data_IF_324906232516
#
_entry.id   IF_324906232516
#
_cell.length_a   1.000
_cell.length_b   1.000
_cell.length_c   1.000
_cell.angle_alpha   90.00
_cell.angle_beta   90.00
_cell.angle_gamma   90.00
#
_symmetry.space_group_name_H-M   'P 1'
#
loop_
_entity.id
_entity.type
_entity.pdbx_description
1 polymer ?
#
# COMPACT_ATOMS: atom_id res chain seq x y z
N UNK A 1 -28.28 -12.34 -35.30
CA UNK A 1 -27.90 -12.96 -34.09
C UNK A 1 -26.37 -13.32 -33.69
N UNK A 2 -25.76 -11.96 -33.34
CA UNK A 2 -24.24 -12.15 -33.26
C UNK A 2 -23.98 -11.86 -31.96
N UNK A 3 -24.75 -12.62 -30.62
CA UNK A 3 -24.18 -11.99 -29.24
C UNK A 3 -23.22 -13.22 -28.77
N UNK A 4 -22.58 -12.82 -27.70
CA UNK A 4 -20.88 -13.17 -27.11
C UNK A 4 -19.57 -13.79 -27.88
N UNK A 5 -19.19 -12.96 -28.09
CA UNK A 5 -17.47 -13.25 -28.47
C UNK A 5 -16.79 -11.44 -27.78
N UNK A 6 -17.34 -11.44 -26.27
CA UNK A 6 -16.57 -10.48 -25.59
C UNK A 6 -17.13 -10.53 -23.80
N UNK A 7 -16.59 -11.84 -23.52
CA UNK A 7 -16.31 -12.26 -22.61
C UNK A 7 -15.37 -11.47 -22.17
N UNK A 8 -15.45 -10.49 -20.70
CA UNK A 8 -14.67 -9.62 -20.74
C UNK A 8 -13.52 -11.33 -19.70
N UNK A 9 -12.23 -10.72 -20.17
CA UNK A 9 -11.47 -11.16 -19.27
C UNK A 9 -11.27 -11.04 -17.94
N UNK A 10 -11.46 -11.70 -16.72
CA UNK A 10 -11.01 -11.64 -15.54
C UNK A 10 -9.98 -10.97 -15.74
N UNK A 11 -9.95 -9.27 -15.24
CA UNK A 11 -8.21 -9.30 -15.52
C UNK A 11 -7.60 -9.55 -14.05
N UNK A 12 -6.72 -10.23 -14.65
CA UNK A 12 -5.68 -10.83 -13.72
C UNK A 12 -4.96 -10.08 -13.19
N UNK A 13 -5.13 -9.43 -11.82
CA UNK A 13 -4.14 -8.04 -11.35
C UNK A 13 -2.62 -8.81 -10.40
N UNK A 14 -2.76 -10.11 -10.41
CA UNK A 14 -1.69 -10.60 -9.99
C UNK A 14 -0.72 -11.24 -10.70
N UNK A 15 0.51 -10.64 -11.10
CA UNK A 15 1.13 -11.48 -12.23
C UNK A 15 2.74 -11.79 -11.50
N UNK A 16 2.66 -13.30 -11.30
CA UNK A 16 3.95 -14.45 -10.98
C UNK A 16 4.62 -14.60 -11.83
N UNK A 17 6.11 -13.71 -11.84
CA UNK A 17 7.49 -14.49 -12.59
C UNK A 17 8.05 -15.38 -12.18
N UNK A 18 8.43 -15.92 -12.99
CA UNK A 18 8.66 -17.40 -13.64
C UNK A 18 8.03 -18.50 -12.49
N UNK A 19 7.15 -18.88 -12.63
CA UNK A 19 6.29 -19.25 -11.79
C UNK A 19 6.96 -21.13 -11.45
N UNK A 20 7.75 -21.89 -12.60
CA UNK A 20 8.84 -22.77 -12.98
C UNK A 20 9.41 -22.68 -11.51
N UNK A 21 9.68 -21.46 -10.87
CA UNK A 21 11.17 -21.48 -9.90
C UNK A 21 10.75 -21.44 -8.56
N UNK A 22 9.41 -21.43 -8.19
CA UNK A 22 8.15 -21.21 -7.10
C UNK A 22 8.77 -22.42 -6.44
N UNK A 23 8.34 -22.54 -5.00
CA UNK A 23 8.28 -23.64 -3.97
C UNK A 23 7.42 -23.62 -3.73
N UNK A 24 6.35 -24.63 -4.15
CA UNK A 24 5.09 -24.95 -4.17
C UNK A 24 4.67 -24.42 -2.96
N UNK A 25 5.28 -24.98 -1.43
CA UNK A 25 4.48 -24.19 -0.46
C UNK A 25 4.81 -22.52 -0.54
N UNK A 26 5.74 -21.68 -0.80
CA UNK A 26 5.81 -20.83 -1.50
C UNK A 26 4.75 -20.10 -1.54
N UNK A 27 4.76 -20.36 -3.57
CA UNK A 27 3.67 -19.81 -3.87
C UNK A 27 2.35 -20.06 -3.46
N UNK A 28 1.53 -21.11 -2.81
CA UNK A 28 0.62 -20.94 -2.16
C UNK A 28 0.54 -20.10 -1.00
N UNK A 29 1.45 -19.95 -0.15
CA UNK A 29 1.58 -18.48 0.90
C UNK A 29 1.79 -17.74 0.26
N UNK A 30 2.06 -17.40 -0.85
CA UNK A 30 2.14 -15.81 -1.35
C UNK A 30 0.83 -15.27 -1.72
N UNK A 31 -0.06 -16.25 -2.56
CA UNK A 31 -1.08 -16.35 -3.08
C UNK A 31 -1.94 -15.67 -2.10
N UNK A 32 -2.24 -16.20 -0.81
CA UNK A 32 -3.21 -16.27 0.75
C UNK A 32 -2.34 -14.86 1.11
N UNK A 33 -1.14 -14.66 0.71
CA UNK A 33 -0.43 -13.20 1.52
C UNK A 33 -1.01 -11.98 0.89
N UNK A 34 -1.25 -12.43 -0.69
CA UNK A 34 -1.77 -10.70 -1.34
C UNK A 34 -3.23 -11.02 -1.98
N UNK A 35 -3.94 -9.93 -2.03
CA UNK A 35 -4.91 -9.52 -2.59
C UNK A 35 -5.01 -8.18 -3.63
N UNK A 36 -5.97 -8.21 -4.50
CA UNK A 36 -6.53 -6.77 -5.45
C UNK A 36 -7.29 -6.96 -5.61
N UNK A 37 -8.19 -5.70 -5.05
CA UNK A 37 -9.76 -5.86 -5.37
C UNK A 37 -10.43 -4.89 -6.14
N UNK A 38 -10.59 -4.92 -6.96
CA UNK A 38 -10.78 -4.03 -8.02
C UNK A 38 -12.37 -3.67 -7.95
N UNK A 39 -12.61 -2.30 -8.12
CA UNK A 39 -13.93 -1.26 -7.77
C UNK A 39 -14.19 -1.24 -6.87
N UNK A 40 -13.37 -1.50 -5.31
CA UNK A 40 -13.66 -1.38 -4.34
C UNK A 40 -14.21 -0.05 -3.48
N UNK A 41 -14.03 0.55 -4.06
CA UNK A 41 -14.83 2.21 -4.01
C UNK A 41 -15.18 2.26 -5.43
N UNK A 42 -16.41 3.11 -5.26
CA UNK A 42 -17.19 3.50 -6.45
C UNK A 42 -16.83 4.89 -6.97
N UNK A 43 -16.76 5.07 -8.06
CA UNK A 43 -16.29 7.10 -8.64
C UNK A 43 -17.20 7.93 -7.71
N UNK A 44 -18.24 7.90 -6.98
CA UNK A 44 -18.65 8.79 -5.96
C UNK A 44 -18.04 9.00 -4.70
N UNK A 45 -17.65 7.73 -4.18
CA UNK A 45 -17.10 7.51 -3.22
C UNK A 45 -15.13 8.36 -3.48
N UNK A 46 -14.83 7.58 -4.70
CA UNK A 46 -13.08 8.39 -4.62
C UNK A 46 -13.30 10.10 -4.91
N UNK A 47 -14.32 10.53 -5.46
CA UNK A 47 -14.79 11.93 -5.73
C UNK A 47 -14.80 12.80 -4.18
N UNK A 48 -15.42 12.01 -3.68
CA UNK A 48 -15.66 12.15 -2.13
C UNK A 48 -14.33 12.21 -1.20
N UNK A 49 -13.52 10.96 -1.02
CA UNK A 49 -12.53 11.25 -0.32
C UNK A 49 -11.24 12.27 -1.13
N UNK A 50 -11.48 12.75 -2.20
CA UNK A 50 -10.64 13.47 -3.02
C UNK A 50 -10.78 14.88 -2.66
N UNK A 51 -12.48 14.98 -2.70
CA UNK A 51 -13.03 16.43 -2.20
C UNK A 51 -12.65 16.69 -0.72
N UNK A 52 -11.88 16.02 0.22
CA UNK A 52 -11.72 16.02 1.57
C UNK A 52 -9.75 15.85 1.59
N UNK A 53 -9.57 15.45 1.01
CA UNK A 53 -7.94 15.14 0.78
C UNK A 53 -7.49 16.04 -0.07
N UNK A 54 -7.77 16.60 -1.28
CA UNK A 54 -6.93 17.83 -1.69
C UNK A 54 -6.80 19.20 -1.41
N UNK A 55 -7.47 19.47 -0.70
CA UNK A 55 -7.74 20.92 -0.09
C UNK A 55 -5.97 20.51 1.04
N UNK A 56 -5.60 19.84 1.64
CA UNK A 56 -4.73 19.64 2.47
C UNK A 56 -3.33 19.26 1.80
N UNK A 57 -3.78 18.17 0.76
CA UNK A 57 -2.73 17.83 0.00
C UNK A 57 -1.50 19.14 -0.86
N UNK A 58 -2.52 19.81 -1.62
CA UNK A 58 -2.40 20.94 -2.57
C UNK A 58 -1.32 22.12 -1.67
N UNK A 59 -1.38 21.93 -0.70
CA UNK A 59 -0.41 22.48 0.61
C UNK A 59 0.83 22.39 0.85
N UNK A 60 0.87 20.97 0.58
CA UNK A 60 2.49 20.32 0.78
C UNK A 60 3.09 20.59 -0.63
N UNK A 61 4.37 20.63 -0.18
CA UNK A 61 5.40 19.91 -1.54
C UNK A 61 5.41 18.87 -1.67
N UNK A 62 5.70 18.80 -3.10
CA UNK A 62 6.77 17.47 -3.32
C UNK A 62 8.10 17.62 -2.69
N UNK A 63 8.36 16.79 -2.45
CA UNK A 63 9.69 16.20 -1.44
C UNK A 63 10.51 15.20 -2.33
N UNK A 64 12.05 15.51 -2.86
CA UNK A 64 12.43 14.36 -3.37
C UNK A 64 12.63 13.34 -2.78
N UNK A 65 12.98 13.16 -1.58
CA UNK A 65 13.52 11.63 -0.82
C UNK A 65 13.14 12.03 0.82
N UNK A 66 12.23 10.87 0.87
CA UNK A 66 12.60 10.33 2.36
C UNK A 66 13.68 10.47 3.20
N UNK A 67 13.99 10.70 4.86
CA UNK A 67 15.15 10.17 5.31
C UNK A 67 16.06 8.78 5.52
N UNK A 68 14.74 8.23 5.18
CA UNK A 68 15.48 6.59 4.24
C UNK A 68 15.57 6.52 3.17
N UNK A 69 15.04 7.31 2.40
CA UNK A 69 15.49 7.26 0.71
C UNK A 69 14.64 6.01 0.19
N UNK A 70 13.74 5.81 0.94
CA UNK A 70 12.30 4.84 0.24
C UNK A 70 11.79 5.72 -0.43
N UNK A 71 11.09 6.75 -0.73
CA UNK A 71 10.22 7.45 -1.18
C UNK A 71 10.25 8.72 -1.77
N UNK A 72 10.46 9.10 -3.71
CA UNK A 72 10.84 9.91 -4.20
C UNK A 72 9.64 10.81 -4.76
N UNK A 73 9.88 11.71 -5.00
CA UNK A 73 9.18 13.34 -5.96
C UNK A 73 7.30 13.05 -5.20
N UNK A 74 7.06 12.89 -3.93
CA UNK A 74 6.04 12.73 -2.77
C UNK A 74 5.75 14.21 -2.34
N UNK A 75 4.23 13.47 -1.56
CA UNK A 75 4.04 14.36 -0.65
C UNK A 75 3.22 13.45 0.60
N UNK A 76 2.92 13.88 1.73
CA UNK A 76 2.80 12.61 2.50
C UNK A 76 1.89 13.60 3.61
N UNK A 77 1.29 12.70 4.34
CA UNK A 77 0.44 13.49 5.70
C UNK A 77 -0.56 12.23 6.31
N UNK A 78 -0.85 12.41 7.75
CA UNK A 78 -1.22 11.39 8.21
C UNK A 78 -2.62 12.22 8.31
N UNK A 79 -4.02 11.50 8.77
CA UNK A 79 -5.23 11.90 9.12
C UNK A 79 -6.02 10.59 9.64
N UNK A 80 -6.30 11.25 10.68
CA UNK A 80 -7.07 10.93 11.89
C UNK A 80 -8.92 10.97 11.76
N UNK A 81 -9.59 12.19 11.66
CA UNK A 81 -10.69 12.61 11.63
C UNK A 81 -10.82 12.74 9.73
N UNK A 82 -12.34 11.66 9.81
CA UNK A 82 -12.63 11.79 8.56
C UNK A 82 -14.16 12.26 8.29
N UNK A 83 -14.79 12.63 7.23
CA UNK A 83 -16.48 12.80 7.30
C UNK A 83 -16.99 11.70 6.96
N UNK A 84 -18.44 11.86 7.64
CA UNK A 84 -18.87 10.47 8.13
C UNK A 84 -19.06 9.20 6.73
N UNK A 85 -19.31 10.02 5.33
CA UNK A 85 -19.02 9.51 4.23
C UNK A 85 -17.83 8.45 3.85
N UNK A 86 -16.83 9.09 3.65
CA UNK A 86 -15.91 8.94 4.02
C UNK A 86 -14.99 7.65 5.14
N UNK A 87 -15.80 7.83 6.41
CA UNK A 87 -15.54 7.11 7.38
C UNK A 87 -15.61 5.37 7.05
N UNK A 88 -17.16 5.54 6.53
CA UNK A 88 -17.89 4.14 5.95
C UNK A 88 -16.73 3.61 5.06
N UNK A 89 -16.12 4.17 4.08
CA UNK A 89 -15.02 3.76 3.22
C UNK A 89 -13.27 3.14 4.46
N UNK A 90 -13.20 3.70 5.00
CA UNK A 90 -12.48 2.96 5.93
C UNK A 90 -12.78 2.11 6.77
N UNK A 91 -13.70 2.10 7.31
CA UNK A 91 -14.42 0.96 7.58
C UNK A 91 -14.63 -0.53 7.21
N UNK A 92 -15.02 -0.11 6.06
CA UNK A 92 -14.86 -1.20 4.66
C UNK A 92 -13.61 -1.60 4.45
N UNK A 93 -12.76 -1.07 4.49
CA UNK A 93 -11.31 -1.29 4.44
C UNK A 93 -10.65 -2.30 5.66
N UNK A 94 -11.09 -1.87 6.64
CA UNK A 94 -10.77 -2.32 8.05
C UNK A 94 -11.53 -3.86 8.13
N UNK A 95 -12.63 -4.08 7.74
CA UNK A 95 -13.43 -4.87 8.13
C UNK A 95 -13.31 -6.10 6.58
N UNK A 96 -12.66 -5.28 5.54
CA UNK A 96 -12.12 -6.20 4.34
C UNK A 96 -10.69 -7.34 4.98
N UNK A 97 -10.05 -6.58 5.12
CA UNK A 97 -8.78 -6.42 5.35
C UNK A 97 -7.99 -7.03 6.62
N UNK A 98 -8.57 -6.66 8.07
CA UNK A 98 -7.76 -7.01 8.28
C UNK A 98 -8.98 -7.95 10.15
N UNK A 99 -8.30 -9.10 10.56
CA UNK A 99 -9.00 -9.30 11.67
C UNK A 99 -9.90 -8.43 12.65
N UNK A 100 -11.21 -9.16 13.00
CA UNK A 100 -11.95 -8.27 13.96
C UNK A 100 -11.00 -8.38 14.99
N UNK A 101 -10.12 -8.57 15.68
CA UNK A 101 -9.40 -8.15 17.00
C UNK A 101 -8.36 -7.30 16.38
N UNK A 102 -7.93 -6.86 15.51
CA UNK A 102 -6.90 -6.10 15.31
C UNK A 102 -6.83 -4.60 15.01
N UNK A 103 -6.13 -4.05 16.38
CA UNK A 103 -5.89 -3.01 17.04
C UNK A 103 -5.34 -2.05 15.42
N UNK A 104 -5.86 -0.74 15.35
CA UNK A 104 -5.71 -0.10 14.25
C UNK A 104 -4.44 0.89 14.50
N UNK A 105 -3.69 1.71 13.88
CA UNK A 105 -2.86 3.06 13.81
C UNK A 105 -4.36 3.77 13.73
N UNK A 106 -4.50 5.00 15.07
CA UNK A 106 -5.35 5.90 14.57
C UNK A 106 -5.44 7.06 13.49
N UNK A 107 -4.12 7.37 12.56
CA UNK A 107 -4.15 7.52 11.66
C UNK A 107 -3.91 6.85 10.24
N UNK A 108 -4.78 7.32 8.93
CA UNK A 108 -4.66 6.74 7.77
C UNK A 108 -3.66 7.97 7.40
N UNK A 109 -2.86 6.76 6.35
CA UNK A 109 -1.29 7.70 6.12
C UNK A 109 -1.91 8.06 4.68
N UNK A 110 -1.90 8.86 4.28
CA UNK A 110 -1.90 9.81 2.59
C UNK A 110 -1.06 9.86 1.83
N UNK A 111 -0.71 9.01 0.79
CA UNK A 111 0.95 9.27 -0.06
C UNK A 111 0.20 10.01 -0.96
N UNK A 112 1.05 11.15 -1.59
CA UNK A 112 0.51 11.32 -3.24
C UNK A 112 1.75 11.11 -4.04
N UNK A 113 2.00 10.62 -4.63
CA UNK A 113 2.91 10.26 -5.49
C UNK A 113 2.89 11.15 -6.82
N UNK A 114 3.87 12.41 -7.59
CA UNK A 114 3.65 12.78 -8.67
C UNK A 114 3.99 11.64 -9.98
N UNK A 115 3.47 12.25 -11.06
CA UNK A 115 3.71 11.16 -12.07
C UNK A 115 5.47 10.60 -12.32
N UNK A 116 6.16 11.01 -12.07
CA UNK A 116 7.55 11.10 -11.80
C UNK A 116 7.84 10.27 -10.46
N UNK A 117 6.82 10.12 -9.31
CA UNK A 117 7.57 9.91 -8.21
C UNK A 117 7.58 8.26 -8.21
N UNK A 118 8.49 7.54 -7.62
CA UNK A 118 7.96 6.19 -6.93
C UNK A 118 8.48 5.83 -5.66
N UNK A 119 8.46 4.62 -5.56
CA UNK A 119 8.88 4.13 -4.33
C UNK A 119 10.18 3.15 -4.24
N UNK A 120 10.91 3.17 -3.55
CA UNK A 120 12.15 2.11 -3.84
C UNK A 120 11.59 0.70 -2.97
N UNK A 121 12.65 -0.07 -3.37
CA UNK A 121 12.05 -1.58 -2.78
C UNK A 121 12.40 -1.64 -1.12
N UNK A 122 11.37 -1.86 -0.30
CA UNK A 122 11.82 -1.82 1.36
C UNK A 122 10.86 -2.29 1.66
N UNK A 123 10.91 -2.72 3.26
CA UNK A 123 10.13 -3.49 3.61
C UNK A 123 9.41 -2.70 5.03
N UNK A 124 7.96 -2.21 5.22
CA UNK A 124 7.66 -1.44 6.45
C UNK A 124 8.08 -2.11 7.99
N UNK A 125 8.24 -1.22 8.07
CA UNK A 125 9.36 -1.70 9.78
C UNK A 125 7.80 -2.30 10.77
N UNK A 126 8.74 -3.49 11.38
CA UNK A 126 8.04 -3.95 12.05
C UNK A 126 7.75 -3.69 13.31
N UNK A 127 8.44 -2.32 14.20
CA UNK A 127 7.98 -1.27 14.93
C UNK A 127 6.90 -0.55 14.88
N UNK A 128 6.41 -0.78 13.75
CA UNK A 128 5.11 0.65 13.72
C UNK A 128 3.98 0.27 12.90
N UNK A 129 4.30 -1.12 12.39
CA UNK A 129 3.46 -1.81 11.20
C UNK A 129 3.40 -3.11 11.46
N UNK A 130 2.09 -3.61 11.93
CA UNK A 130 1.89 -5.08 12.59
C UNK A 130 1.59 -6.06 11.05
N UNK A 131 0.77 -6.95 10.69
CA UNK A 131 0.45 -8.05 10.00
C UNK A 131 0.01 -7.91 8.94
N UNK A 132 -0.76 -6.76 8.74
CA UNK A 132 -1.49 -6.15 7.72
C UNK A 132 -1.29 -5.18 6.92
N UNK A 133 -0.57 -4.60 5.58
CA UNK A 133 -0.67 -3.66 5.10
C UNK A 133 -1.90 -3.67 4.04
N UNK A 134 -2.88 -2.45 4.02
CA UNK A 134 -4.07 -2.53 2.97
C UNK A 134 -4.23 -1.14 2.91
N UNK A 135 -4.15 -0.87 1.30
CA UNK A 135 -4.50 0.45 0.56
C UNK A 135 -5.38 0.52 -0.56
N UNK A 136 -6.32 1.82 -0.40
CA UNK A 136 -7.01 1.84 -1.63
C UNK A 136 -6.38 3.12 -2.68
N UNK A 137 -6.03 2.63 -3.77
CA UNK A 137 -5.95 3.04 -5.12
C UNK A 137 -6.48 4.54 -5.64
N UNK A 138 -6.33 5.75 -5.63
CA UNK A 138 -6.88 6.59 -6.33
C UNK A 138 -6.06 7.49 -7.12
N UNK A 139 -6.86 7.95 -8.26
CA UNK A 139 -6.44 8.79 -9.60
C UNK A 139 -5.90 8.06 -10.81
N UNK A 140 -4.79 7.51 -10.18
CA UNK A 140 -4.34 6.57 -11.47
C UNK A 140 -3.30 5.01 -11.09
N UNK A 141 -3.52 4.41 -12.32
CA UNK A 141 -2.83 2.95 -12.07
C UNK A 141 -1.32 2.78 -11.54
N UNK A 142 -0.72 1.66 -11.23
CA UNK A 142 0.52 1.87 -10.91
C UNK A 142 0.66 -0.07 -10.59
N UNK A 143 2.01 -0.26 -11.01
CA UNK A 143 2.55 -1.26 -10.76
C UNK A 143 3.55 -1.65 -9.36
N UNK A 144 2.98 -2.22 -8.49
CA UNK A 144 3.41 -2.86 -7.09
C UNK A 144 3.95 -3.69 -7.43
N UNK A 145 5.55 -3.60 -7.08
CA UNK A 145 6.35 -5.44 -7.26
C UNK A 145 6.58 -5.49 -6.08
N UNK A 146 6.56 -7.24 -5.83
CA UNK A 146 7.09 -7.47 -4.45
C UNK A 146 8.50 -8.53 -4.89
N UNK A 147 9.67 -8.10 -4.02
CA UNK A 147 10.83 -9.07 -4.51
C UNK A 147 11.24 -9.77 -3.52
N UNK A 148 11.47 -11.32 -2.90
CA UNK A 148 11.83 -11.89 -1.61
C UNK A 148 13.24 -10.74 -1.28
N UNK A 149 13.01 -11.19 -0.18
CA UNK A 149 14.65 -10.69 0.31
C UNK A 149 16.03 -11.32 0.57
N UNK A 150 15.63 -12.64 0.04
CA UNK A 150 17.32 -13.10 -0.39
C UNK A 150 17.20 -14.01 -1.23
N UNK A 151 15.76 -14.13 -2.36
CA UNK A 151 15.95 -15.20 -3.26
C UNK A 151 14.95 -14.44 -4.28
N UNK A 152 15.78 -13.40 -4.84
CA UNK A 152 15.71 -12.24 -5.43
C UNK A 152 15.19 -12.55 -6.71
N UNK A 153 14.89 -13.82 -7.34
CA UNK A 153 14.39 -14.64 -8.39
C UNK A 153 12.31 -15.03 -8.01
N UNK A 154 12.34 -14.74 -7.11
CA UNK A 154 10.56 -14.61 -6.74
C UNK A 154 10.27 -13.35 -6.67
N UNK A 155 9.20 -13.18 -7.66
CA UNK A 155 9.07 -12.09 -8.05
C UNK A 155 7.11 -12.08 -8.11
N UNK A 156 6.60 -11.24 -7.75
CA UNK A 156 4.87 -10.69 -8.14
C UNK A 156 4.89 -9.43 -8.41
N UNK A 157 3.77 -8.95 -9.31
CA UNK A 157 3.48 -7.79 -9.78
C UNK A 157 2.08 -7.59 -9.77
N UNK A 158 2.19 -6.76 -9.05
CA UNK A 158 0.37 -5.94 -8.52
C UNK A 158 -0.43 -5.07 -9.01
N UNK A 159 -1.24 -5.19 -10.35
CA UNK A 159 -1.64 -4.34 -10.86
C UNK A 159 -2.49 -3.28 -10.13
N UNK A 160 -2.16 -2.67 -9.26
CA UNK A 160 -2.94 -1.60 -8.21
C UNK A 160 -4.02 -0.45 -9.26
N UNK A 161 -4.86 -0.90 -9.87
CA UNK A 161 -5.88 -0.05 -10.70
C UNK A 161 -6.61 1.07 -10.18
N UNK A 162 -6.85 1.77 -10.25
CA UNK A 162 -8.07 3.54 -10.26
C UNK A 162 -8.84 2.41 -9.09
N UNK A 163 -9.32 2.92 -7.83
CA UNK A 163 -10.41 2.48 -6.85
C UNK A 163 -10.09 0.89 -6.33
N UNK A 164 -8.99 0.09 -6.70
CA UNK A 164 -8.90 -0.65 -6.57
C UNK A 164 -8.26 -0.41 -4.81
N UNK A 165 -8.50 -1.95 -3.99
CA UNK A 165 -8.15 -1.95 -2.72
C UNK A 165 -6.88 -3.35 -2.95
N UNK A 166 -5.60 -3.20 -2.48
CA UNK A 166 -4.71 -3.94 -2.31
C UNK A 166 -4.37 -4.15 -0.76
N UNK A 167 -4.27 -5.44 -0.52
CA UNK A 167 -3.93 -6.10 1.03
C UNK A 167 -2.23 -7.21 0.86
N UNK A 168 -1.37 -6.55 1.67
CA UNK A 168 -0.37 -7.55 2.04
C UNK A 168 -0.09 -8.11 3.05
N UNK A 169 -0.15 -9.22 3.49
CA UNK A 169 -0.03 -9.62 5.20
C UNK A 169 0.87 -11.13 4.88
N UNK A 170 0.68 -11.85 6.09
CA UNK A 170 2.14 -12.77 6.17
C UNK A 170 3.38 -12.76 5.30
N UNK A 171 3.77 -13.27 4.32
CA UNK A 171 5.19 -13.73 3.87
C UNK A 171 4.96 -12.68 2.95
N UNK A 172 3.96 -11.82 2.11
CA UNK A 172 4.36 -10.72 1.54
C UNK A 172 4.43 -9.51 2.00
N UNK A 173 4.23 -9.81 3.41
CA UNK A 173 4.80 -7.97 4.25
C UNK A 173 5.93 -8.10 4.97
N UNK A 174 6.33 -9.38 5.30
CA UNK A 174 7.98 -9.91 6.24
C UNK A 174 8.76 -10.30 5.50
N UNK A 175 8.93 -11.30 4.05
CA UNK A 175 9.96 -11.75 3.48
C UNK A 175 9.82 -10.95 1.98
N UNK A 176 9.13 -10.00 1.44
CA UNK A 176 9.86 -9.72 0.21
C UNK A 176 9.34 -7.89 0.67
N UNK A 177 10.13 -7.58 -0.08
CA UNK A 177 10.50 -5.81 -0.65
C UNK A 177 9.39 -5.51 -1.40
N UNK A 178 8.30 -4.59 -0.76
CA UNK A 178 7.36 -4.04 -2.08
C UNK A 178 7.99 -2.61 -2.37
N UNK A 179 7.89 -2.11 -3.59
CA UNK A 179 8.13 -1.16 -4.60
C UNK A 179 6.97 -0.34 -5.10
N UNK A 180 6.96 0.49 -5.94
CA UNK A 180 6.16 1.52 -6.78
C UNK A 180 6.84 1.38 -7.91
N UNK A 181 6.63 0.91 -9.30
CA UNK A 181 7.76 0.65 -9.91
C UNK A 181 7.54 2.34 -11.02
N UNK A 182 8.56 2.88 -11.27
CA UNK A 182 8.87 4.32 -11.77
C UNK A 182 8.31 4.23 -13.69
N UNK A 183 8.08 5.49 -14.05
CA UNK A 183 7.99 5.52 -15.23
C UNK A 183 8.03 4.87 -16.43
N UNK A 184 9.74 4.37 -16.42
CA UNK A 184 10.24 3.71 -17.33
C UNK A 184 10.29 2.01 -17.03
N UNK A 185 9.81 1.99 -15.88
CA UNK A 185 10.02 0.61 -15.16
C UNK A 185 8.71 -0.56 -15.18
N UNK A 186 7.48 0.82 -14.92
CA UNK A 186 6.07 0.51 -15.17
C UNK A 186 5.45 -0.83 -16.26
N UNK A 187 5.63 -2.10 -16.02
CA UNK A 187 5.18 -2.96 -16.46
C UNK A 187 4.64 -3.79 -15.96
N UNK A 188 3.39 -4.57 -16.89
CA UNK A 188 2.64 -5.30 -15.90
C UNK A 188 2.76 -6.44 -16.77
N UNK A 189 2.99 -7.76 -16.48
CA UNK A 189 2.77 -8.61 -17.65
C UNK A 189 2.63 -8.28 -19.02
N UNK A 190 4.22 -7.98 -19.18
CA UNK A 190 4.80 -6.78 -20.47
C UNK A 190 3.85 -6.07 -20.97
N UNK A 191 3.05 -5.19 -20.23
CA UNK A 191 2.00 -4.22 -20.81
C UNK A 191 2.78 -3.29 -20.30
N UNK A 192 2.96 -1.84 -20.41
CA UNK A 192 3.05 -0.62 -19.88
C UNK A 192 1.78 -0.15 -19.18
N UNK A 193 2.12 0.04 -18.03
CA UNK A 193 1.18 1.04 -17.47
C UNK A 193 1.44 2.05 -16.91
N UNK A 194 0.92 3.25 -17.75
CA UNK A 194 1.60 5.04 -17.65
C UNK A 194 1.58 5.00 -16.36
N UNK A 195 2.30 6.02 -15.76
CA UNK A 195 2.52 6.96 -14.42
C UNK A 195 2.12 7.36 -14.75
N UNK A 196 1.07 8.24 -13.96
CA UNK A 196 0.44 9.65 -13.52
C UNK A 196 0.48 9.39 -12.02
N UNK A 197 -0.47 11.27 -11.63
CA UNK A 197 -0.36 11.37 -10.08
C UNK A 197 -1.18 10.62 -9.31
N UNK A 198 -0.99 9.50 -8.34
CA UNK A 198 -1.48 8.47 -7.48
C UNK A 198 -1.46 8.92 -6.54
N UNK A 199 -2.76 8.83 -6.04
CA UNK A 199 -2.78 8.84 -4.47
C UNK A 199 -2.86 7.65 -3.50
N UNK A 200 -2.53 7.69 -2.67
CA UNK A 200 -3.09 6.38 -1.87
C UNK A 200 -3.40 6.64 -0.52
N UNK A 201 -4.42 5.86 0.15
CA UNK A 201 -4.79 5.66 1.23
C UNK A 201 -4.09 4.70 2.12
N UNK A 202 -3.15 4.20 2.79
CA UNK A 202 -2.94 3.17 3.82
C UNK A 202 -3.14 3.03 4.89
N UNK A 203 -3.91 1.71 5.43
CA UNK A 203 -4.19 1.44 6.60
C UNK A 203 -2.94 0.34 7.34
N UNK A 204 -2.74 0.45 8.02
CA UNK A 204 -1.64 -0.69 8.58
C UNK A 204 -2.38 -0.99 10.91
N UNK A 205 -2.14 -2.32 10.62
CA UNK A 205 -2.31 -2.56 12.10
C UNK A 205 -1.23 -2.12 12.92
N UNK A 206 -1.67 -2.19 14.18
CA UNK A 206 -0.55 -1.63 15.48
C UNK A 206 0.04 -3.10 15.16
N UNK A 207 1.83 -3.55 15.57
CA UNK A 207 2.62 -4.07 16.06
C UNK A 207 1.56 -4.97 17.28
N UNK A 208 1.77 -6.50 17.36
CA UNK A 208 1.20 -7.18 18.67
C UNK A 208 1.34 -7.11 19.33
N UNK A 209 3.48 -6.78 19.74
CA UNK A 209 3.71 -6.20 21.00
C UNK A 209 3.57 -4.85 21.73
N UNK A 210 2.74 -3.91 20.82
CA UNK A 210 2.43 -2.86 21.28
C UNK A 210 0.93 -2.67 21.11
N UNK A 211 -0.41 -3.46 21.03
CA UNK A 211 -1.52 -3.68 21.26
C UNK A 211 -1.58 -3.58 23.32
N UNK A 212 -0.71 -3.24 23.60
CA UNK A 212 -0.78 -3.48 25.00
C UNK A 212 -0.63 -2.64 25.57
N UNK A 213 0.41 -1.54 25.28
CA UNK A 213 0.65 -0.01 25.60
C UNK A 213 -0.42 1.10 24.99
N UNK A 214 -0.84 1.70 25.43
CA UNK A 214 -1.69 2.97 24.87
C UNK A 214 -0.58 3.51 24.83
N UNK A 215 0.34 3.82 23.61
CA UNK A 215 1.37 4.44 23.07
C UNK A 215 0.83 5.72 22.43
N UNK A 216 0.86 6.89 22.63
CA UNK A 216 0.35 8.40 21.70
C UNK A 216 1.32 8.60 20.84
N UNK A 217 0.70 8.67 19.54
CA UNK A 217 1.66 8.37 18.86
C UNK A 217 2.18 10.10 18.61
N UNK A 218 3.60 10.40 18.26
CA UNK A 218 4.06 11.56 18.07
C UNK A 218 4.17 11.67 16.30
N UNK A 219 4.55 12.92 16.03
CA UNK A 219 4.80 12.63 14.25
C UNK A 219 6.11 12.60 14.01
N UNK A 220 6.47 12.51 13.13
CA UNK A 220 7.73 11.94 12.20
C UNK A 220 8.13 13.34 11.93
N UNK A 221 9.54 13.34 13.29
CA UNK A 221 10.14 14.89 12.88
C UNK A 221 10.73 15.13 14.38
N UNK A 222 10.69 14.94 15.22
CA UNK A 222 11.45 14.99 16.57
C UNK A 222 12.19 13.67 16.84
N UNK A 223 13.79 14.58 16.61
CA UNK A 223 15.17 13.16 16.71
C UNK A 223 15.12 12.85 18.22
N UNK A 224 14.58 11.29 18.57
CA UNK A 224 14.77 10.90 19.85
C UNK A 224 15.92 11.45 20.24
N UNK A 225 15.84 11.75 21.49
CA UNK A 225 17.12 11.62 22.31
C UNK A 225 17.78 10.52 22.69
N UNK A 226 18.91 10.56 22.78
CA UNK A 226 19.64 9.25 23.08
C UNK A 226 19.48 8.85 24.43
N UNK A 227 19.16 7.53 24.81
CA UNK A 227 19.02 6.84 25.90
C UNK A 227 20.12 6.74 26.08
N UNK A 228 20.89 7.77 27.52
CA UNK A 228 21.87 6.75 27.84
C UNK A 228 21.65 6.06 28.93
N UNK A 229 22.36 4.40 28.34
CA UNK A 229 22.41 4.00 29.63
C UNK A 229 22.99 4.21 30.96
N UNK A 230 22.10 4.10 31.97
CA UNK A 230 22.81 4.30 33.40
C UNK A 230 22.95 2.15 33.51
N UNK A 231 24.09 2.02 33.55
CA UNK A 231 24.62 1.26 34.57
C UNK A 231 23.90 1.24 36.05
N UNK A 232 23.52 0.17 36.72
CA UNK A 232 23.48 -0.17 37.99
C UNK A 232 23.25 -1.66 38.01
#
# INVERSE_FOLDING_TARGET
MVRVTLLKKATDLIFFHRTDKWPVSFFESMKQSIAVIPEFITEDEEKCLLQEIEPHMKRLRYEESHWDDAIHTYREREQKKWNPANEKVLERIATTSFPEDALHLSYIHILDLHKNGYIKPHIDSVRYCGDVISGISLLSDCVMRLVHKDEKHLIVDLHLIRRSLYKMTGIARYDFTHEVLRHNDSYFNDVYVPRERRISLIRRDLPKKEAKLNVEWKPLGEAVPDIKHEHK
#
